data_IF_066639941223
#
_entry.id   IF_066639941223
#
_cell.length_a   1.000
_cell.length_b   1.000
_cell.length_c   1.000
_cell.angle_alpha   90.00
_cell.angle_beta   90.00
_cell.angle_gamma   90.00
#
_symmetry.space_group_name_H-M   'P 1'
#
loop_
_entity.id
_entity.type
_entity.pdbx_description
1 polymer ?
#
# COMPACT_ATOMS: atom_id res chain seq x y z
N UNK A 1 -13.95 -21.09 29.84
CA UNK A 1 -13.46 -19.35 30.66
C UNK A 1 -12.67 -19.69 29.85
N UNK A 2 -12.13 -19.25 27.99
CA UNK A 2 -11.10 -18.86 27.29
C UNK A 2 -10.66 -17.73 27.79
N UNK A 3 -9.58 -17.27 28.25
CA UNK A 3 -8.90 -16.23 27.97
C UNK A 3 -7.87 -15.46 27.15
N UNK A 4 -9.07 -14.60 26.10
CA UNK A 4 -7.91 -14.18 25.42
C UNK A 4 -6.66 -13.05 25.63
N UNK A 5 -6.05 -13.90 25.67
CA UNK A 5 -4.24 -12.89 25.66
C UNK A 5 -4.29 -11.94 24.56
N UNK A 6 -4.79 -10.44 25.28
CA UNK A 6 -4.56 -9.25 23.88
C UNK A 6 -2.88 -9.51 24.23
N UNK A 7 -2.50 -9.97 23.03
CA UNK A 7 -0.89 -8.94 22.99
C UNK A 7 -1.04 -8.00 22.79
N UNK A 8 0.27 -7.45 23.38
CA UNK A 8 0.60 -5.90 23.61
C UNK A 8 1.14 -5.73 21.97
N UNK A 9 0.62 -4.18 21.79
CA UNK A 9 1.15 -3.54 20.72
C UNK A 9 2.56 -3.69 20.23
N UNK A 10 3.09 -4.46 19.95
CA UNK A 10 4.33 -3.69 19.53
C UNK A 10 5.27 -2.29 19.60
N UNK A 11 6.42 -2.33 20.06
CA UNK A 11 6.80 -0.90 20.04
C UNK A 11 7.09 -0.15 18.65
N UNK A 12 7.61 -1.37 18.14
CA UNK A 12 7.57 -0.41 16.63
C UNK A 12 6.09 -0.12 16.12
N UNK A 13 4.82 -0.53 16.18
CA UNK A 13 3.54 0.07 16.44
C UNK A 13 3.21 1.47 17.22
N UNK A 14 3.60 1.34 18.35
CA UNK A 14 3.68 2.56 19.39
C UNK A 14 4.45 3.67 18.55
N UNK A 15 5.46 3.39 17.98
CA UNK A 15 6.61 4.70 17.42
C UNK A 15 5.39 5.33 16.12
N UNK A 16 5.08 4.83 14.80
CA UNK A 16 3.60 5.38 14.55
C UNK A 16 2.49 5.83 15.12
N UNK A 17 1.85 5.42 16.08
CA UNK A 17 1.37 5.51 16.63
C UNK A 17 1.58 6.88 17.18
N UNK A 18 2.75 7.16 17.96
CA UNK A 18 3.38 8.72 18.53
C UNK A 18 3.51 9.17 17.68
N UNK A 19 3.34 9.01 16.45
CA UNK A 19 3.61 10.54 15.06
C UNK A 19 2.06 10.73 14.26
N UNK A 20 1.03 10.36 15.77
CA UNK A 20 -0.40 10.51 14.85
C UNK A 20 -0.52 9.97 13.51
N UNK A 21 -0.10 9.14 12.94
CA UNK A 21 -0.47 8.44 11.82
C UNK A 21 -1.47 6.76 12.25
N UNK A 22 -2.98 6.70 12.29
CA UNK A 22 -3.87 6.01 12.18
C UNK A 22 -2.97 4.91 11.43
N UNK A 23 -3.35 3.74 12.06
CA UNK A 23 -2.99 2.86 11.21
C UNK A 23 -4.22 2.27 10.49
N UNK A 24 -3.93 2.17 9.41
CA UNK A 24 -5.12 2.04 8.20
C UNK A 24 -6.11 3.07 8.23
N UNK A 25 -5.74 4.47 8.43
CA UNK A 25 -6.90 5.38 8.44
C UNK A 25 -6.03 7.04 8.33
N UNK A 26 -4.98 6.80 7.32
CA UNK A 26 -4.33 7.63 6.94
C UNK A 26 -4.82 8.37 5.48
N UNK A 27 -5.34 7.07 4.23
CA UNK A 27 -5.84 7.62 3.06
C UNK A 27 -7.13 7.64 3.60
N UNK A 28 -7.80 9.15 3.15
CA UNK A 28 -9.56 9.03 3.06
C UNK A 28 -10.15 7.83 1.63
N UNK A 29 -11.22 7.69 1.79
CA UNK A 29 -11.77 6.77 0.90
C UNK A 29 -11.66 7.74 -0.91
N UNK A 30 -11.90 9.54 -0.79
CA UNK A 30 -11.63 9.74 -1.68
C UNK A 30 -10.26 9.75 -2.47
N UNK A 31 -9.14 9.91 -1.39
CA UNK A 31 -8.07 9.89 -2.17
C UNK A 31 -7.43 8.09 -2.60
N UNK A 32 -8.84 7.68 -2.14
CA UNK A 32 -8.57 5.27 -2.39
C UNK A 32 -8.77 5.81 -3.71
N UNK A 33 -9.94 6.26 -4.34
CA UNK A 33 -10.50 7.04 -5.28
C UNK A 33 -9.99 7.88 -6.75
N UNK A 34 -9.66 8.86 -5.95
CA UNK A 34 -8.49 9.52 -6.83
C UNK A 34 -6.68 8.56 -6.91
N UNK A 35 -6.76 7.79 -6.40
CA UNK A 35 -5.68 7.12 -6.77
C UNK A 35 -5.82 6.04 -7.75
N UNK A 36 -7.20 4.98 -7.68
CA UNK A 36 -7.62 4.32 -8.88
C UNK A 36 -7.73 5.03 -9.96
N UNK A 37 -8.45 5.65 -10.11
CA UNK A 37 -8.51 6.92 -11.17
C UNK A 37 -7.52 7.19 -11.79
N UNK A 38 -6.21 7.93 -10.93
CA UNK A 38 -5.28 8.48 -11.97
C UNK A 38 -4.21 6.87 -12.34
N UNK A 39 -4.52 5.82 -11.56
CA UNK A 39 -3.58 5.00 -11.97
C UNK A 39 -4.31 4.17 -13.53
N UNK A 40 -5.58 3.84 -13.61
CA UNK A 40 -6.44 3.64 -14.60
C UNK A 40 -6.43 4.62 -15.76
N UNK A 41 -5.77 5.78 -15.83
CA UNK A 41 -6.24 6.88 -16.22
C UNK A 41 -4.66 6.85 -17.34
N UNK A 42 -3.89 6.26 -16.53
CA UNK A 42 -2.09 6.47 -16.99
C UNK A 42 -2.27 5.14 -17.41
N UNK A 43 -2.61 4.08 -17.63
CA UNK A 43 -2.63 2.96 -18.26
C UNK A 43 -3.67 2.24 -19.39
N UNK A 44 -4.52 3.38 -18.92
CA UNK A 44 -5.67 2.86 -20.03
C UNK A 44 -5.61 2.46 -21.52
N UNK A 45 -4.64 3.10 -21.96
CA UNK A 45 -3.50 2.74 -23.52
C UNK A 45 -2.54 2.03 -23.20
N UNK A 46 -2.01 1.51 -21.95
CA UNK A 46 -1.01 0.66 -22.17
C UNK A 46 -0.87 -0.92 -23.07
N UNK A 47 0.22 -1.15 -23.95
CA UNK A 47 0.10 -2.33 -24.11
C UNK A 47 0.46 -3.62 -23.22
N UNK A 48 1.27 -3.22 -22.29
CA UNK A 48 1.58 -3.95 -21.33
C UNK A 48 1.24 -3.62 -20.16
N UNK A 49 1.11 -4.17 -19.76
CA UNK A 49 0.92 -4.55 -18.08
C UNK A 49 2.17 -3.87 -17.12
N UNK A 50 1.83 -2.96 -16.61
CA UNK A 50 2.70 -2.20 -15.70
C UNK A 50 3.62 -3.03 -14.64
N UNK A 51 5.15 -2.83 -14.63
CA UNK A 51 6.30 -3.82 -14.01
C UNK A 51 5.65 -4.59 -12.06
N UNK A 52 5.40 -5.93 -12.32
CA UNK A 52 4.88 -6.25 -11.24
C UNK A 52 3.27 -6.25 -11.07
N UNK A 53 2.58 -6.29 -12.42
CA UNK A 53 1.56 -6.76 -12.95
C UNK A 53 1.25 -7.90 -14.07
N UNK A 54 0.55 -8.30 -14.11
CA UNK A 54 0.10 -9.43 -15.32
C UNK A 54 -1.49 -9.52 -15.74
N UNK A 55 -1.48 -9.69 -16.96
CA UNK A 55 -2.56 -9.68 -17.92
C UNK A 55 -3.80 -10.61 -17.00
N UNK A 56 -4.97 -9.94 -16.36
CA UNK A 56 -5.78 -11.02 -15.82
C UNK A 56 -7.18 -10.45 -16.59
N UNK A 57 -7.07 -11.30 -17.89
CA UNK A 57 -8.84 -10.90 -18.14
C UNK A 57 -8.07 -9.52 -19.84
N UNK A 58 -9.23 -8.67 -19.34
CA UNK A 58 -8.79 -7.26 -20.19
C UNK A 58 -8.18 -6.39 -19.85
N UNK A 59 -7.98 -6.75 -18.42
CA UNK A 59 -7.34 -5.44 -16.93
C UNK A 59 -5.67 -6.02 -16.92
N UNK A 60 -4.96 -5.40 -16.00
CA UNK A 60 -4.49 -5.90 -15.42
C UNK A 60 -4.39 -5.82 -13.99
N UNK A 61 -3.40 -7.02 -13.46
CA UNK A 61 -3.50 -6.90 -11.89
C UNK A 61 -2.77 -8.06 -11.23
N UNK A 62 -2.86 -7.77 -9.94
CA UNK A 62 -1.85 -9.01 -9.32
C UNK A 62 -1.49 -10.38 -9.73
N UNK A 63 -0.10 -10.55 -9.94
CA UNK A 63 -0.20 -12.32 -10.28
C UNK A 63 -0.28 -13.69 -9.50
N UNK A 64 -0.29 -12.22 -7.93
CA UNK A 64 -1.22 -13.75 -7.21
C UNK A 64 -2.26 -13.38 -6.61
N UNK A 65 -3.40 -14.57 -6.48
CA UNK A 65 -4.50 -14.14 -5.72
C UNK A 65 -4.29 -13.39 -4.22
N UNK A 66 -3.39 -14.06 -3.82
CA UNK A 66 -3.12 -13.58 -1.83
C UNK A 66 -1.54 -12.51 -2.20
N UNK A 67 -1.78 -11.97 -1.27
CA UNK A 67 -0.65 -10.83 -0.92
C UNK A 67 0.17 -10.97 0.28
N UNK A 68 1.34 -11.09 1.20
CA UNK A 68 2.45 -10.87 1.93
C UNK A 68 2.45 -10.33 2.76
N UNK A 69 1.32 -8.49 2.54
CA UNK A 69 1.40 -7.49 3.64
C UNK A 69 0.32 -7.44 3.96
N UNK A 70 0.53 -6.65 5.24
CA UNK A 70 -1.05 -6.06 5.55
C UNK A 70 -0.30 -4.88 6.71
N UNK A 71 -1.12 -4.20 6.79
CA UNK A 71 -1.58 -3.04 7.64
C UNK A 71 -0.64 -3.41 9.02
N UNK A 72 -0.14 -3.03 9.86
CA UNK A 72 0.76 -3.49 11.30
C UNK A 72 1.92 -4.59 11.23
N UNK A 73 2.27 -4.91 9.83
CA UNK A 73 3.55 -5.85 9.15
C UNK A 73 4.78 -4.91 8.79
N UNK A 74 5.35 -5.29 8.85
CA UNK A 74 7.20 -5.22 8.52
C UNK A 74 6.38 -5.56 6.61
N UNK A 75 6.84 -5.25 5.48
CA UNK A 75 7.00 -5.86 4.36
C UNK A 75 8.28 -6.75 4.27
N UNK A 76 8.59 -7.31 3.78
CA UNK A 76 9.23 -8.59 3.67
C UNK A 76 10.22 -7.87 2.53
N UNK A 77 11.20 -8.46 3.04
CA UNK A 77 12.13 -7.87 1.66
C UNK A 77 12.22 -8.72 0.19
N UNK A 78 11.86 -10.05 0.22
CA UNK A 78 11.04 -10.51 -0.56
C UNK A 78 10.19 -9.94 -1.72
N UNK A 79 9.32 -8.67 -0.78
CA UNK A 79 8.48 -7.82 -2.28
C UNK A 79 9.07 -7.59 -2.91
N UNK A 80 8.88 -7.44 -3.87
CA UNK A 80 9.34 -6.25 -5.54
C UNK A 80 8.22 -5.24 -4.99
N UNK A 81 9.36 -4.36 -4.81
CA UNK A 81 7.95 -2.79 -4.93
C UNK A 81 8.83 -2.21 -5.99
N UNK A 82 7.57 -1.27 -6.12
CA UNK A 82 8.08 -0.03 -7.78
C UNK A 82 7.82 1.22 -6.80
N UNK A 83 8.65 2.55 -7.63
CA UNK A 83 7.77 3.79 -7.47
C UNK A 83 6.37 4.09 -7.58
N UNK A 84 6.11 4.96 -7.33
CA UNK A 84 4.51 5.52 -7.46
C UNK A 84 4.54 6.72 -7.85
N UNK A 85 5.25 7.45 -8.51
CA UNK A 85 5.90 8.54 -9.14
C UNK A 85 4.63 8.91 -10.16
N UNK A 86 3.95 8.16 -11.09
CA UNK A 86 2.61 8.41 -11.21
C UNK A 86 1.36 8.75 -10.77
N UNK A 87 1.57 8.39 -9.38
CA UNK A 87 0.08 8.99 -8.18
C UNK A 87 0.65 9.79 -7.65
N UNK A 88 1.75 10.78 -7.61
CA UNK A 88 1.92 11.73 -6.79
C UNK A 88 0.69 12.77 -6.72
N UNK A 89 0.29 13.17 -7.93
CA UNK A 89 -0.75 14.44 -7.65
C UNK A 89 -2.16 13.85 -7.31
N UNK A 90 -2.35 12.68 -6.71
CA UNK A 90 -3.58 11.81 -6.63
C UNK A 90 -3.31 11.41 -4.91
N UNK A 91 -2.22 11.49 -4.30
CA UNK A 91 -1.82 11.25 -3.12
C UNK A 91 -1.55 12.25 -2.42
N UNK A 92 -2.39 12.53 -0.87
CA UNK A 92 -1.56 13.26 -0.02
C UNK A 92 -0.15 13.35 0.16
N UNK A 93 0.72 14.49 0.78
CA UNK A 93 1.78 14.45 0.93
C UNK A 93 2.33 13.28 2.19
N UNK A 94 3.97 12.66 1.25
CA UNK A 94 4.12 11.84 2.25
C UNK A 94 4.67 12.35 3.47
N UNK A 95 4.19 11.86 4.81
CA UNK A 95 4.78 12.60 5.84
C UNK A 95 6.13 12.26 6.00
N UNK A 96 6.73 12.80 6.92
CA UNK A 96 8.47 12.91 7.41
C UNK A 96 8.66 11.29 7.82
N UNK A 97 9.61 11.02 7.10
CA UNK A 97 9.98 9.28 7.51
C UNK A 97 9.03 8.10 7.16
N UNK A 98 8.47 8.54 5.95
CA UNK A 98 7.29 7.77 5.76
C UNK A 98 7.52 7.59 3.97
N UNK A 99 7.37 6.51 3.46
CA UNK A 99 7.77 6.71 1.76
C UNK A 99 6.26 6.04 1.20
N UNK A 100 5.73 5.78 -0.18
CA UNK A 100 4.79 5.28 -1.12
C UNK A 100 5.81 4.44 -1.52
N UNK A 101 5.42 3.37 -2.06
CA UNK A 101 5.60 1.89 -2.46
C UNK A 101 4.53 1.48 -3.42
N UNK A 102 4.48 0.90 -4.81
CA UNK A 102 3.67 -0.28 -5.27
C UNK A 102 4.48 -1.62 -5.14
N UNK A 103 3.45 -2.31 -4.29
CA UNK A 103 3.34 -3.71 -4.11
C UNK A 103 2.45 -4.51 -5.23
N UNK A 104 2.76 -4.99 -6.44
CA UNK A 104 1.60 -5.51 -7.31
C UNK A 104 1.04 -4.73 -7.46
N UNK A 105 -0.79 -4.89 -7.14
CA UNK A 105 -1.63 -3.93 -7.17
C UNK A 105 -1.95 -3.02 -6.43
N UNK A 106 -1.42 -3.23 -5.20
CA UNK A 106 -1.61 -2.19 -4.00
C UNK A 106 -0.17 -0.69 -3.84
N UNK A 107 -0.89 0.40 -3.16
CA UNK A 107 -0.04 1.28 -3.01
C UNK A 107 -0.11 1.29 -1.55
N UNK A 108 1.39 1.17 -0.85
CA UNK A 108 1.40 0.86 0.67
C UNK A 108 2.10 2.22 0.79
N UNK A 109 1.78 2.70 2.36
CA UNK A 109 2.08 3.89 3.03
C UNK A 109 3.54 3.37 4.22
N UNK A 110 4.53 3.24 4.16
CA UNK A 110 5.81 2.28 5.10
C UNK A 110 6.82 3.15 5.05
N UNK A 111 6.94 3.14 7.36
CA UNK A 111 7.93 3.35 7.09
C UNK A 111 9.30 3.20 6.45
N UNK A 112 10.19 4.69 6.23
CA UNK A 112 11.27 3.96 4.97
C UNK A 112 12.42 3.55 6.40
N UNK A 113 12.77 3.64 7.41
CA UNK A 113 13.97 2.93 8.41
C UNK A 113 13.40 1.08 8.48
N UNK A 114 12.15 1.34 9.08
CA UNK A 114 11.87 -0.03 9.47
C UNK A 114 10.69 -0.82 8.38
N UNK A 115 10.32 -0.57 7.56
CA UNK A 115 9.23 -0.80 6.24
C UNK A 115 7.96 -1.27 7.20
N UNK A 116 7.56 -0.79 8.13
CA UNK A 116 5.89 -1.15 8.76
C UNK A 116 5.21 -0.28 7.43
N UNK A 117 4.07 -1.54 7.47
CA UNK A 117 2.56 -0.69 6.59
C UNK A 117 1.95 0.07 7.69
N UNK A 118 1.67 1.05 7.37
CA UNK A 118 0.86 1.97 8.15
C UNK A 118 -0.18 1.75 7.60
N UNK A 119 -0.94 2.15 6.24
CA UNK A 119 -1.80 1.98 5.24
C UNK A 119 -1.68 1.69 4.12
N UNK A 120 -2.51 1.20 3.42
CA UNK A 120 -2.42 1.03 2.65
C UNK A 120 -3.90 1.62 1.39
N UNK A 121 -3.44 1.39 -0.04
CA UNK A 121 -4.94 1.48 -1.26
C UNK A 121 -4.54 0.34 -1.73
N UNK A 122 -5.77 -0.73 -1.66
CA UNK A 122 -6.03 -1.84 -2.39
C UNK A 122 -6.15 -1.71 -3.55
N UNK A 123 -6.07 -2.57 -4.62
CA UNK A 123 -5.96 -3.00 -5.73
C UNK A 123 -6.09 -1.82 -6.86
N UNK A 124 -5.39 -0.79 -6.82
CA UNK A 124 -5.26 0.32 -8.08
C UNK A 124 -5.35 0.11 -9.41
N UNK A 125 -5.17 -1.18 -9.58
CA UNK A 125 -4.90 -1.56 -11.23
C UNK A 125 -6.24 -2.01 -11.69
N UNK A 126 -7.38 -2.48 -10.72
CA UNK A 126 -9.05 -2.95 -10.96
C UNK A 126 -9.94 -2.09 -11.23
#
# INVERSE_FOLDING_TARGET
MTTTVLAAPDTKTMGAQAMGIKFGGFFSDQQKQEARKAFAQKHANAKECPPGLQRKGTACGSPWDTRYWAVGQELQPAVQVYPVAELTAALPPVPKGYEYVRAADDILLISSGTKLVVDMIEHVAS
#
